data_IF_212365223188
#
_entry.id   IF_212365223188
#
_cell.length_a   1.000
_cell.length_b   1.000
_cell.length_c   1.000
_cell.angle_alpha   90.00
_cell.angle_beta   90.00
_cell.angle_gamma   90.00
#
_symmetry.space_group_name_H-M   'P 1'
#
loop_
_entity.id
_entity.type
_entity.pdbx_description
1 polymer ?
#
# COMPACT_ATOMS: atom_id res chain seq x y z
N UNK A 1 10.25 -20.71 9.92
CA UNK A 1 8.98 -20.16 10.33
C UNK A 1 9.08 -18.79 10.61
N UNK A 2 8.76 -18.07 9.68
CA UNK A 2 8.43 -16.34 9.43
C UNK A 2 7.29 -16.40 10.65
N UNK A 3 7.68 -15.62 11.72
CA UNK A 3 7.12 -14.84 12.97
C UNK A 3 6.93 -13.87 12.50
N UNK A 4 6.70 -13.18 11.97
CA UNK A 4 6.44 -11.56 11.60
C UNK A 4 5.01 -11.27 11.56
N UNK A 5 4.68 -10.08 12.70
CA UNK A 5 3.60 -9.99 12.53
C UNK A 5 3.02 -9.02 11.79
N UNK A 6 1.68 -9.05 11.39
CA UNK A 6 1.22 -8.26 10.40
C UNK A 6 1.30 -6.44 10.62
N UNK A 7 1.54 -6.20 12.17
CA UNK A 7 1.98 -4.72 12.31
C UNK A 7 3.34 -4.92 12.06
N UNK A 8 4.70 -5.68 11.54
CA UNK A 8 5.92 -5.76 11.39
C UNK A 8 5.94 -5.32 9.88
N UNK A 9 4.99 -6.35 9.14
CA UNK A 9 4.85 -5.86 7.82
C UNK A 9 4.42 -4.42 7.36
N UNK A 10 3.63 -3.76 7.91
CA UNK A 10 3.27 -2.33 7.61
C UNK A 10 4.28 -1.42 7.78
N UNK A 11 5.17 -1.65 8.94
CA UNK A 11 5.99 -1.36 9.40
C UNK A 11 7.20 -1.03 8.20
N UNK A 12 7.44 -2.01 7.55
CA UNK A 12 8.14 -2.09 6.49
C UNK A 12 7.54 -1.56 5.54
N UNK A 13 6.35 -1.57 5.33
CA UNK A 13 5.73 -0.97 4.18
C UNK A 13 6.06 0.39 4.09
N UNK A 14 5.63 0.94 5.28
CA UNK A 14 5.85 2.66 5.89
C UNK A 14 7.33 2.60 5.88
N UNK A 15 8.19 2.10 5.94
CA UNK A 15 9.43 2.43 5.21
C UNK A 15 10.13 2.40 4.19
N UNK A 16 9.47 1.53 3.27
CA UNK A 16 9.75 1.39 2.22
C UNK A 16 9.27 3.02 1.22
N UNK A 17 8.22 3.66 1.66
CA UNK A 17 7.97 4.71 0.96
C UNK A 17 9.19 6.14 1.31
N UNK A 18 9.28 5.70 2.41
CA UNK A 18 10.35 6.85 2.79
C UNK A 18 10.08 8.15 3.47
N UNK A 19 10.81 8.79 3.94
CA UNK A 19 10.61 9.82 4.58
C UNK A 19 11.31 11.15 4.05
N UNK A 20 11.54 10.55 3.04
CA UNK A 20 12.34 11.56 2.17
C UNK A 20 11.66 12.90 1.20
N UNK A 21 11.45 13.86 1.43
CA UNK A 21 10.43 14.90 0.92
C UNK A 21 10.82 15.15 -0.77
N UNK A 22 11.89 14.82 -1.16
CA UNK A 22 12.52 15.03 -1.81
C UNK A 22 12.15 14.42 -3.35
N UNK A 23 11.29 13.82 -3.36
CA UNK A 23 10.25 13.05 -4.50
C UNK A 23 9.28 13.59 -4.46
N UNK A 24 8.48 13.73 -5.62
CA UNK A 24 7.66 14.65 -5.69
C UNK A 24 6.23 13.39 -5.72
N UNK A 25 5.27 13.72 -4.79
CA UNK A 25 4.16 13.27 -4.49
C UNK A 25 2.68 13.98 -5.13
N UNK A 26 2.23 13.12 -6.30
CA UNK A 26 1.27 13.59 -6.93
C UNK A 26 0.11 13.03 -6.20
N UNK A 27 -0.95 13.85 -5.23
CA UNK A 27 -1.94 13.26 -5.13
C UNK A 27 -3.51 14.59 -5.60
N UNK A 28 -3.93 13.68 -6.10
CA UNK A 28 -5.04 14.20 -6.96
C UNK A 28 -6.05 14.43 -6.00
N UNK A 29 -7.06 15.75 -6.46
CA UNK A 29 -8.04 15.98 -5.75
C UNK A 29 -9.00 15.10 -5.53
N UNK A 30 -9.22 14.52 -4.26
CA UNK A 30 -10.45 13.76 -3.57
C UNK A 30 -11.81 14.23 -3.54
N UNK A 31 -13.03 13.97 -4.01
CA UNK A 31 -14.09 14.17 -3.10
C UNK A 31 -14.60 14.11 -1.63
N UNK A 32 -14.56 15.46 -1.17
CA UNK A 32 -15.00 15.43 0.23
C UNK A 32 -15.30 13.80 1.25
N UNK A 33 -16.54 13.40 0.36
CA UNK A 33 -16.92 11.97 0.24
C UNK A 33 -15.82 10.91 0.71
N UNK A 34 -15.12 10.86 -0.16
CA UNK A 34 -13.90 9.59 -0.56
C UNK A 34 -13.24 10.35 0.83
N UNK A 35 -12.67 11.38 1.11
CA UNK A 35 -11.58 11.42 2.33
C UNK A 35 -12.82 11.32 3.61
N UNK A 36 -13.40 11.39 3.31
CA UNK A 36 -13.96 10.91 5.02
C UNK A 36 -14.55 9.89 5.30
N UNK A 37 -14.54 9.23 4.46
CA UNK A 37 -14.33 7.00 4.48
C UNK A 37 -13.14 7.11 4.41
N UNK A 38 -12.26 7.82 3.84
CA UNK A 38 -10.78 7.31 4.49
C UNK A 38 -10.20 7.62 5.42
N UNK A 39 -10.88 8.74 5.92
CA UNK A 39 -10.41 9.15 7.38
C UNK A 39 -10.99 8.23 8.42
N UNK A 40 -12.34 7.93 8.38
CA UNK A 40 -12.97 7.24 9.06
C UNK A 40 -12.14 5.41 9.37
N UNK A 41 -11.50 4.53 7.92
CA UNK A 41 -11.23 3.76 7.97
C UNK A 41 -9.74 3.46 8.94
N UNK A 42 -9.34 5.08 8.75
CA UNK A 42 -7.93 5.82 9.88
C UNK A 42 -8.04 5.26 10.99
N UNK A 43 -9.52 6.17 11.75
CA UNK A 43 -9.93 5.68 12.89
C UNK A 43 -10.12 4.50 13.07
N UNK A 44 -11.05 3.75 12.84
CA UNK A 44 -11.39 2.41 12.79
C UNK A 44 -10.06 1.46 12.57
N UNK A 45 -8.83 1.59 11.94
CA UNK A 45 -8.07 0.50 12.00
C UNK A 45 -7.17 0.93 13.46
N UNK A 46 -6.54 2.66 13.49
CA UNK A 46 -5.88 2.74 15.03
C UNK A 46 -7.01 2.03 16.40
N UNK A 47 -8.71 2.38 16.43
CA UNK A 47 -9.08 1.16 17.38
C UNK A 47 -9.34 0.36 17.70
N UNK A 48 -8.23 -0.60 16.03
CA UNK A 48 -8.34 -2.38 16.27
C UNK A 48 -9.81 -2.49 15.23
N UNK A 49 -10.70 -2.08 15.37
CA UNK A 49 -12.08 -2.17 14.12
C UNK A 49 -11.95 -2.46 12.89
N UNK A 50 -10.68 -3.39 12.55
CA UNK A 50 -10.24 -3.88 11.01
C UNK A 50 -11.50 -3.97 9.85
N UNK A 51 -12.31 -4.63 10.40
CA UNK A 51 -13.93 -4.81 9.40
C UNK A 51 -14.77 -4.07 8.99
N UNK A 52 -14.60 -2.42 10.17
CA UNK A 52 -15.00 -1.71 10.18
C UNK A 52 -13.79 -0.42 9.60
N UNK A 53 -12.73 -0.66 8.76
CA UNK A 53 -12.21 0.40 8.47
C UNK A 53 -11.87 -0.22 6.73
N UNK A 54 -12.10 -1.55 6.50
CA UNK A 54 -12.08 -2.24 5.05
C UNK A 54 -13.38 -2.05 4.55
N UNK A 55 -14.90 -1.96 5.31
CA UNK A 55 -15.86 -1.64 4.80
C UNK A 55 -15.92 0.21 4.50
N UNK A 56 -15.00 0.78 5.73
CA UNK A 56 -15.30 2.16 4.88
C UNK A 56 -14.42 2.10 3.76
N UNK A 57 -13.15 1.59 3.49
CA UNK A 57 -12.53 1.71 1.94
C UNK A 57 -13.21 0.73 1.22
N UNK A 58 -14.05 0.04 1.20
CA UNK A 58 -14.37 -0.37 0.30
C UNK A 58 -15.40 0.44 -0.39
N UNK A 59 -16.21 1.13 0.10
CA UNK A 59 -17.46 2.17 0.34
C UNK A 59 -16.65 3.42 -0.53
N UNK A 60 -15.63 4.00 -0.36
CA UNK A 60 -14.52 4.54 -0.96
C UNK A 60 -14.38 4.31 -2.60
N UNK A 61 -13.89 3.06 -2.15
CA UNK A 61 -13.57 2.57 -4.15
C UNK A 61 -14.47 2.05 -4.50
N UNK A 62 -15.75 2.36 -4.30
CA UNK A 62 -16.95 1.80 -5.21
C UNK A 62 -17.56 3.31 -5.73
N UNK A 63 -16.69 4.27 -5.00
CA UNK A 63 -16.92 5.88 -5.71
C UNK A 63 -15.79 6.08 -6.41
N UNK A 64 -14.44 5.74 -6.36
CA UNK A 64 -13.33 6.15 -6.98
C UNK A 64 -12.57 4.90 -7.28
N UNK A 65 -13.10 3.45 -8.35
CA UNK A 65 -12.27 2.48 -7.95
C UNK A 65 -11.12 2.11 -8.39
N UNK A 66 -10.78 3.31 -8.95
CA UNK A 66 -8.94 3.84 -9.48
C UNK A 66 -8.03 4.43 -9.39
N UNK A 67 -8.61 4.24 -7.90
CA UNK A 67 -7.63 5.42 -6.88
C UNK A 67 -6.06 4.74 -5.93
N UNK A 68 -5.36 4.89 -6.62
CA UNK A 68 -4.08 4.13 -6.16
C UNK A 68 -3.93 3.68 -5.02
N UNK A 69 -4.52 5.30 -4.28
CA UNK A 69 -3.87 5.14 -2.98
C UNK A 69 -4.96 4.85 -1.99
N UNK A 70 -6.37 4.71 -2.04
CA UNK A 70 -7.63 3.73 -1.78
C UNK A 70 -6.76 2.15 -1.80
N UNK A 71 -6.38 1.98 -3.15
CA UNK A 71 -6.38 0.47 -3.15
C UNK A 71 -5.30 -0.05 -2.48
N UNK A 72 -4.06 0.68 -2.15
CA UNK A 72 -2.97 0.50 -1.26
C UNK A 72 -3.54 0.51 0.34
N UNK A 73 -4.58 1.47 0.36
CA UNK A 73 -5.05 1.57 1.91
C UNK A 73 -5.30 0.33 1.88
N UNK A 74 -6.60 -0.35 1.16
CA UNK A 74 -6.92 -1.57 1.37
C UNK A 74 -6.12 -2.40 0.87
N UNK A 75 -5.28 -2.78 0.32
CA UNK A 75 -4.32 -3.93 0.40
C UNK A 75 -3.49 -3.69 1.74
N UNK A 76 -3.39 -2.59 2.54
CA UNK A 76 -2.56 -2.79 3.93
C UNK A 76 -3.78 -3.54 4.94
N UNK A 77 -4.76 -3.11 4.86
CA UNK A 77 -5.88 -3.73 5.49
C UNK A 77 -5.96 -5.11 5.29
N UNK A 78 -6.09 -5.82 4.28
CA UNK A 78 -5.80 -6.58 3.72
C UNK A 78 -4.75 -7.80 4.70
N UNK A 79 -3.73 -7.14 4.65
CA UNK A 79 -2.72 -7.78 5.25
C UNK A 79 -3.19 -7.58 6.97
N UNK A 80 -3.72 -6.86 7.40
CA UNK A 80 -3.59 -7.25 8.70
C UNK A 80 -4.87 -8.07 9.16
N UNK A 81 -5.83 -8.15 8.42
CA UNK A 81 -6.86 -9.24 8.14
C UNK A 81 -6.28 -10.84 8.13
N UNK A 82 -4.95 -11.01 7.66
CA UNK A 82 -4.48 -12.05 7.13
C UNK A 82 -5.00 -12.46 6.24
N UNK A 83 -5.29 -11.65 4.91
CA UNK A 83 -5.94 -11.91 3.81
C UNK A 83 -4.61 -11.15 2.30
N UNK A 84 -3.60 -12.20 2.90
CA UNK A 84 -2.57 -11.85 2.12
C UNK A 84 -2.75 -11.90 0.38
N UNK A 85 -3.52 -12.88 0.08
CA UNK A 85 -3.94 -12.69 -1.45
C UNK A 85 -4.50 -11.79 -1.82
N UNK A 86 -5.54 -11.00 -1.24
CA UNK A 86 -6.23 -10.52 -1.10
C UNK A 86 -5.38 -8.77 -1.44
N UNK A 87 -4.35 -8.67 -0.39
CA UNK A 87 -3.23 -7.61 -0.25
C UNK A 87 -2.76 -7.74 -1.51
N UNK A 88 -1.87 -8.94 -2.14
CA UNK A 88 -1.11 -8.74 -3.45
C UNK A 88 -2.22 -8.24 -4.52
N UNK A 89 -3.28 -8.81 -4.63
CA UNK A 89 -4.25 -8.48 -5.57
C UNK A 89 -5.03 -6.65 -5.67
N UNK A 90 -4.92 -6.33 -4.32
CA UNK A 90 -5.54 -4.44 -4.39
C UNK A 90 -4.31 -4.04 -5.03
N UNK A 91 -2.93 -4.21 -4.59
CA UNK A 91 -1.48 -3.65 -4.60
C UNK A 91 -1.43 -3.74 -6.24
N UNK A 92 -1.50 -4.85 -7.33
CA UNK A 92 -1.06 -5.07 -7.97
C UNK A 92 -2.34 -3.94 -9.14
N UNK A 93 -3.39 -3.77 -8.70
CA UNK A 93 -4.19 -3.05 -9.76
C UNK A 93 -3.87 -1.79 -9.12
N UNK A 94 -3.42 -0.95 -7.50
CA UNK A 94 -2.72 0.32 -7.75
C UNK A 94 -1.89 0.55 -8.74
N UNK A 95 -0.99 -0.39 -8.30
CA UNK A 95 0.39 -0.55 -9.84
C UNK A 95 -0.09 -0.36 -11.23
N UNK A 96 -0.63 -0.99 -11.44
CA UNK A 96 -1.52 -1.04 -13.13
C UNK A 96 -2.16 0.55 -13.14
N UNK A 97 -3.14 1.28 -12.30
CA UNK A 97 -3.67 2.33 -11.73
C UNK A 97 -3.29 3.47 -12.18
N UNK A 98 -1.58 3.40 -11.17
CA UNK A 98 -0.77 4.54 -10.75
C UNK A 98 0.90 4.88 -11.96
N UNK A 99 1.88 5.65 -10.77
CA UNK A 99 2.94 5.67 -11.16
C UNK A 99 3.39 4.83 -10.65
N UNK A 100 4.56 5.02 -11.66
CA UNK A 100 5.41 3.49 -11.82
C UNK A 100 6.78 3.77 -11.18
N UNK A 101 6.89 5.34 -10.07
CA UNK A 101 7.85 5.55 -9.82
C UNK A 101 7.14 6.31 -8.35
N UNK A 102 7.97 6.84 -7.45
CA UNK A 102 8.04 7.36 -6.00
C UNK A 102 7.55 6.67 -4.78
N UNK A 103 7.32 7.40 -3.74
CA UNK A 103 6.92 6.68 -2.73
C UNK A 103 5.59 5.28 -2.45
N UNK A 104 5.01 5.91 -3.25
CA UNK A 104 3.32 4.90 -3.36
C UNK A 104 3.68 3.92 -4.18
N UNK A 105 4.74 4.06 -5.19
CA UNK A 105 4.97 2.66 -5.86
C UNK A 105 5.64 1.89 -5.14
N UNK A 106 6.76 2.37 -4.33
CA UNK A 106 7.41 1.55 -3.20
C UNK A 106 6.39 0.62 -2.13
N UNK A 107 5.70 1.74 -1.66
CA UNK A 107 4.37 0.76 -0.87
C UNK A 107 3.69 -0.32 -1.78
N UNK A 108 3.29 -0.01 -3.07
CA UNK A 108 2.32 -1.47 -3.79
C UNK A 108 3.33 -2.39 -3.84
N UNK A 109 4.86 -2.16 -4.21
CA UNK A 109 5.82 -3.35 -4.14
C UNK A 109 5.79 -4.15 -2.64
N UNK A 110 6.18 -2.91 -2.13
CA UNK A 110 6.57 -3.60 -0.38
C UNK A 110 5.37 -4.51 -0.28
N UNK A 111 4.44 -4.10 -0.34
CA UNK A 111 3.05 -5.10 0.31
C UNK A 111 2.63 -6.01 -0.55
N UNK A 112 3.30 -6.08 -1.67
CA UNK A 112 3.15 -7.58 -2.67
C UNK A 112 4.21 -8.25 -2.01
N UNK A 113 5.39 -7.98 -1.86
CA UNK A 113 7.16 -8.64 -1.04
C UNK A 113 6.41 -9.12 0.68
N UNK A 114 5.50 -8.12 0.98
CA UNK A 114 5.29 -9.13 2.57
C UNK A 114 3.81 -9.75 2.38
N UNK A 115 3.22 -9.75 1.31
CA UNK A 115 2.06 -10.91 1.35
C UNK A 115 2.82 -12.35 1.06
N UNK A 116 3.62 -12.11 0.03
CA UNK A 116 4.27 -12.92 -0.75
C UNK A 116 5.51 -14.04 0.61
N UNK A 117 5.55 -12.88 1.61
CA UNK A 117 6.44 -13.47 2.83
C UNK A 117 5.43 -14.01 3.33
N UNK A 118 4.38 -13.94 3.74
CA UNK A 118 3.55 -14.02 4.81
C UNK A 118 3.51 -15.47 4.39
N UNK A 119 3.06 -15.94 2.79
CA UNK A 119 2.60 -17.03 2.30
C UNK A 119 3.93 -18.05 2.04
N UNK A 120 4.89 -17.60 2.74
CA UNK A 120 6.41 -18.75 2.33
C UNK A 120 6.46 -18.70 1.07
N UNK A 121 6.62 -17.53 0.37
CA UNK A 121 6.82 -17.48 -1.27
C UNK A 121 8.16 -16.46 -1.40
N UNK A 122 8.92 -17.29 -0.74
CA UNK A 122 10.71 -16.21 -0.76
C UNK A 122 11.14 -15.53 -2.24
N UNK A 123 11.07 -16.61 -3.08
CA UNK A 123 11.75 -16.19 -4.26
C UNK A 123 10.64 -15.09 -4.86
N UNK A 124 9.65 -15.30 -4.65
CA UNK A 124 8.38 -14.35 -5.45
C UNK A 124 8.52 -12.99 -4.66
N UNK A 125 8.84 -13.00 -3.42
CA UNK A 125 8.81 -11.94 -2.72
C UNK A 125 10.34 -10.97 -3.03
N UNK A 126 11.27 -12.06 -3.18
CA UNK A 126 12.43 -11.28 -3.78
C UNK A 126 12.34 -10.45 -4.90
N UNK A 127 11.48 -11.05 -5.58
CA UNK A 127 11.21 -10.48 -7.09
C UNK A 127 10.54 -9.34 -7.04
N UNK A 128 9.48 -9.06 -5.57
CA UNK A 128 8.81 -8.04 -5.55
C UNK A 128 9.65 -6.65 -4.88
N UNK A 129 11.21 -7.00 -4.31
CA UNK A 129 11.97 -6.39 -3.31
C UNK A 129 12.56 -5.46 -5.06
N UNK A 130 13.04 -6.36 -5.90
CA UNK A 130 13.55 -5.69 -6.67
C UNK A 130 13.29 -4.63 -7.52
N UNK A 131 11.88 -4.86 -7.46
CA UNK A 131 10.57 -3.41 -8.17
C UNK A 131 10.84 -2.28 -7.08
N UNK A 132 10.99 -2.81 -5.94
CA UNK A 132 11.08 -1.69 -5.16
C UNK A 132 12.13 -0.57 -5.05
N UNK A 133 13.18 -1.18 -5.43
CA UNK A 133 14.72 -0.33 -6.34
C UNK A 133 14.14 0.26 -7.31
N UNK A 134 13.38 -0.18 -8.35
CA UNK A 134 12.71 0.35 -9.79
C UNK A 134 11.88 1.70 -9.39
N UNK A 135 11.06 1.66 -8.41
CA UNK A 135 10.38 2.59 -7.93
C UNK A 135 11.29 3.78 -7.81
N UNK A 136 12.17 3.53 -7.56
CA UNK A 136 13.19 5.08 -7.12
C UNK A 136 13.51 6.07 -8.15
N UNK A 137 12.53 7.29 -7.93
CA UNK A 137 13.47 7.80 -8.66
C UNK A 137 14.71 8.63 -8.53
N UNK A 138 15.85 8.13 -9.11
CA UNK A 138 17.13 9.07 -8.91
C UNK A 138 17.39 10.52 -8.53
N UNK A 139 17.67 10.72 -7.87
CA UNK A 139 17.84 12.03 -7.50
C UNK A 139 18.35 12.67 -8.52
N UNK A 140 17.79 14.59 -9.19
CA UNK A 140 18.08 14.71 -10.61
C UNK A 140 19.31 15.63 -9.98
N UNK A 141 20.98 14.78 -10.81
CA UNK A 141 22.16 15.67 -10.64
C UNK A 141 22.27 16.60 -11.43
N UNK A 142 22.06 17.70 -10.77
CA UNK A 142 22.21 19.33 -11.69
C UNK A 142 23.73 19.80 -12.03
N UNK A 143 23.97 19.13 -12.59
CA UNK A 143 25.36 19.80 -13.18
C UNK A 143 26.02 21.23 -13.32
#
# INVERSE_FOLDING_TARGET
VDTTTPAQRLAAIDASGGADDTELSVQPLRDPQVEDLRDSAKRKRTAGDLAGAAAALDQALQLVPQDPALLQDRAELALLLKDDAGAEAFAKRAIDLGSQTGPLCRRHWATIEQARLARGQKENAASAQAHIEGCTVAGIKRY
#
